data_IF_484909822367
#
_entry.id   IF_484909822367
#
_cell.length_a   1.000
_cell.length_b   1.000
_cell.length_c   1.000
_cell.angle_alpha   90.00
_cell.angle_beta   90.00
_cell.angle_gamma   90.00
#
_symmetry.space_group_name_H-M   'P 1'
#
loop_
_entity.id
_entity.type
_entity.pdbx_description
1 polymer ?
#
# COMPACT_ATOMS: atom_id res chain seq x y z
N UNK A 1 1.50 -19.22 38.39
CA UNK A 1 1.95 -19.52 36.92
C UNK A 1 1.13 -20.21 36.60
N UNK A 2 0.67 -19.61 35.66
CA UNK A 2 -0.09 -20.34 34.58
C UNK A 2 0.34 -20.96 33.45
N UNK A 3 0.42 -22.45 33.48
CA UNK A 3 1.16 -23.23 32.02
C UNK A 3 1.07 -23.41 31.29
N UNK A 4 0.87 -22.55 30.09
CA UNK A 4 0.36 -22.66 28.56
C UNK A 4 0.93 -24.06 28.54
N UNK A 5 0.03 -24.87 28.24
CA UNK A 5 0.51 -26.42 27.55
C UNK A 5 1.54 -25.61 25.75
N UNK A 6 2.18 -27.43 26.01
CA UNK A 6 3.07 -26.80 24.73
C UNK A 6 1.88 -26.67 23.76
N UNK A 7 1.44 -27.28 23.62
CA UNK A 7 0.23 -27.15 21.68
C UNK A 7 -0.24 -25.78 22.11
N UNK A 8 -0.82 -25.09 22.95
CA UNK A 8 -1.18 -24.22 23.10
C UNK A 8 -0.28 -23.00 22.26
N UNK A 9 1.22 -23.21 22.84
CA UNK A 9 2.04 -22.24 22.50
C UNK A 9 2.45 -22.53 21.16
N UNK A 10 2.61 -23.91 20.67
CA UNK A 10 2.93 -24.09 19.07
C UNK A 10 1.91 -23.35 18.01
N UNK A 11 0.62 -24.02 19.15
CA UNK A 11 -0.73 -23.02 18.33
C UNK A 11 -0.73 -21.54 18.10
N UNK A 12 -0.09 -21.09 19.32
CA UNK A 12 -0.11 -19.26 19.02
C UNK A 12 1.15 -19.28 18.64
N UNK A 13 2.26 -19.68 18.09
CA UNK A 13 3.49 -19.53 17.08
C UNK A 13 3.37 -20.11 15.90
N UNK A 14 2.08 -20.66 15.29
CA UNK A 14 2.00 -21.10 14.06
C UNK A 14 1.19 -20.10 13.80
N UNK A 15 0.44 -19.38 14.42
CA UNK A 15 -1.02 -18.22 14.14
C UNK A 15 -0.27 -17.14 13.94
N UNK A 16 0.73 -16.65 14.84
CA UNK A 16 1.64 -15.96 14.95
C UNK A 16 2.58 -15.68 13.39
N UNK A 17 3.39 -17.02 12.80
CA UNK A 17 3.53 -17.15 11.58
C UNK A 17 2.60 -16.76 10.88
N UNK A 18 1.61 -17.30 11.01
CA UNK A 18 0.34 -17.28 9.66
C UNK A 18 0.20 -16.12 9.23
N UNK A 19 -0.32 -15.33 10.74
CA UNK A 19 -0.71 -14.25 10.24
C UNK A 19 0.64 -12.64 9.80
N UNK A 20 2.20 -12.99 10.06
CA UNK A 20 2.53 -12.11 9.37
C UNK A 20 2.93 -12.83 8.05
N UNK A 21 2.95 -13.81 7.69
CA UNK A 21 2.83 -14.21 5.82
C UNK A 21 1.99 -13.46 5.56
N UNK A 22 0.64 -13.88 5.93
CA UNK A 22 -0.60 -13.09 5.12
C UNK A 22 0.15 -11.64 5.31
N UNK A 23 -0.24 -11.08 6.28
CA UNK A 23 0.16 -9.67 5.92
C UNK A 23 1.51 -9.44 4.80
N UNK A 24 2.37 -9.55 4.65
CA UNK A 24 3.53 -9.87 3.82
C UNK A 24 2.93 -10.17 2.53
N UNK A 25 2.70 -11.39 2.09
CA UNK A 25 1.41 -11.11 1.23
C UNK A 25 0.96 -10.08 0.70
N UNK A 26 -0.13 -9.79 1.75
CA UNK A 26 -1.11 -8.40 1.18
C UNK A 26 -0.04 -7.35 0.95
N UNK A 27 0.82 -6.94 1.23
CA UNK A 27 1.56 -5.44 1.11
C UNK A 27 2.65 -6.16 0.01
N UNK A 28 2.96 -7.18 -0.29
CA UNK A 28 3.56 -7.34 -1.38
C UNK A 28 2.63 -6.89 -2.81
N UNK A 29 1.61 -8.00 -2.65
CA UNK A 29 1.04 -7.72 -4.03
C UNK A 29 -0.09 -6.27 -3.98
N UNK A 30 -0.06 -5.81 -2.94
CA UNK A 30 -0.41 -4.35 -3.11
C UNK A 30 0.53 -2.97 -3.76
N UNK A 31 1.94 -3.69 -3.22
CA UNK A 31 2.96 -2.50 -3.89
C UNK A 31 3.72 -2.93 -4.98
N UNK A 32 3.02 -4.23 -5.49
CA UNK A 32 3.27 -4.54 -6.88
C UNK A 32 2.77 -4.04 -8.24
N UNK A 33 4.14 -3.30 -8.43
CA UNK A 33 4.03 -2.39 -10.08
C UNK A 33 3.10 -0.86 -9.85
N UNK A 34 2.72 -0.09 -10.33
CA UNK A 34 1.82 1.24 -10.31
C UNK A 34 0.56 1.13 -9.59
N UNK A 35 0.51 1.92 -9.04
CA UNK A 35 -0.85 2.22 -7.85
C UNK A 35 -2.54 1.54 -8.62
N UNK A 36 -1.73 2.28 -10.48
CA UNK A 36 -2.97 1.96 -11.06
C UNK A 36 -3.32 0.54 -11.49
N UNK A 37 -2.56 -0.51 -11.33
CA UNK A 37 -2.09 -1.97 -11.27
C UNK A 37 -3.37 -2.25 -9.72
N UNK A 38 -2.49 -2.03 -8.77
CA UNK A 38 -2.92 -2.17 -7.83
C UNK A 38 -4.74 -2.46 -7.20
N UNK A 39 -4.86 -1.02 -7.65
CA UNK A 39 -6.36 -0.52 -7.75
C UNK A 39 -7.19 -1.42 -8.42
N UNK A 40 -6.78 -1.34 -9.52
CA UNK A 40 -7.47 -2.54 -10.52
C UNK A 40 -7.84 -3.98 -9.74
N UNK A 41 -6.90 -4.57 -9.24
CA UNK A 41 -6.57 -5.81 -8.49
C UNK A 41 -7.54 -5.92 -7.76
N UNK A 42 -7.67 -4.77 -6.60
CA UNK A 42 -8.72 -4.73 -5.45
C UNK A 42 -10.20 -4.17 -6.04
N UNK A 43 -10.42 -3.46 -6.78
CA UNK A 43 -11.37 -2.91 -7.80
C UNK A 43 -12.34 -4.07 -8.79
N UNK A 44 -11.42 -4.99 -8.93
CA UNK A 44 -12.19 -5.73 -10.04
C UNK A 44 -12.00 -7.24 -9.85
N UNK A 45 -12.57 -7.56 -8.39
CA UNK A 45 -12.86 -9.04 -7.34
C UNK A 45 -13.33 -10.27 -8.79
N UNK A 46 -13.68 -9.95 -9.48
CA UNK A 46 -13.73 -11.26 -10.68
C UNK A 46 -12.60 -11.36 -11.95
N UNK A 47 -11.69 -10.84 -11.54
CA UNK A 47 -10.62 -11.36 -12.24
C UNK A 47 -9.74 -12.25 -11.46
N UNK A 48 -8.85 -12.74 -12.19
CA UNK A 48 -7.97 -14.18 -11.51
C UNK A 48 -7.40 -13.21 -10.18
N UNK A 49 -6.72 -12.35 -10.83
CA UNK A 49 -6.03 -11.79 -9.57
C UNK A 49 -6.59 -10.69 -8.27
N UNK A 50 -7.93 -10.38 -8.69
CA UNK A 50 -8.66 -9.80 -7.72
C UNK A 50 -9.47 -11.18 -6.72
N UNK A 51 -9.42 -12.08 -7.46
CA UNK A 51 -10.23 -13.84 -6.45
C UNK A 51 -8.92 -13.73 -5.80
N UNK A 52 -7.84 -13.60 -6.06
CA UNK A 52 -6.41 -14.07 -5.45
C UNK A 52 -6.36 -13.15 -4.25
N UNK A 53 -6.35 -11.92 -4.55
CA UNK A 53 -6.25 -11.39 -3.46
C UNK A 53 -7.52 -10.96 -2.69
N UNK A 54 -8.98 -11.70 -3.22
CA UNK A 54 -10.01 -11.24 -1.97
C UNK A 54 -9.90 -12.74 -1.23
N UNK A 55 -9.57 -13.85 -1.52
CA UNK A 55 -9.02 -15.24 -1.10
C UNK A 55 -8.22 -14.73 -0.09
N UNK A 56 -7.04 -14.40 -0.34
CA UNK A 56 -5.94 -13.69 0.88
C UNK A 56 -6.45 -12.77 1.56
N UNK A 57 -6.82 -11.61 1.31
CA UNK A 57 -7.51 -10.72 2.58
C UNK A 57 -8.51 -11.71 3.32
N UNK A 58 -9.61 -12.54 2.75
CA UNK A 58 -10.09 -13.31 3.74
C UNK A 58 -9.49 -13.68 4.63
N UNK A 59 -8.61 -14.63 4.26
CA UNK A 59 -7.61 -15.86 5.13
C UNK A 59 -6.86 -14.53 6.43
N UNK A 60 -6.54 -13.47 5.95
CA UNK A 60 -5.80 -12.27 6.64
C UNK A 60 -6.72 -12.40 7.74
N UNK A 61 -7.93 -11.45 7.50
CA UNK A 61 -8.55 -11.11 8.34
C UNK A 61 -9.27 -12.31 9.20
N UNK A 62 -9.53 -13.28 9.13
CA UNK A 62 -10.04 -14.48 9.74
C UNK A 62 -8.73 -14.56 10.61
N UNK A 63 -7.37 -14.98 10.54
CA UNK A 63 -6.43 -15.04 10.77
C UNK A 63 -5.96 -13.83 12.07
N UNK A 64 -6.54 -12.35 11.78
CA UNK A 64 -6.78 -11.86 12.40
C UNK A 64 -7.42 -11.36 13.90
N UNK A 65 -8.86 -12.38 13.28
CA UNK A 65 -9.55 -12.49 14.26
C UNK A 65 -9.55 -13.21 15.68
N UNK A 66 -8.57 -13.59 15.63
CA UNK A 66 -8.07 -14.76 16.63
C UNK A 66 -7.46 -14.13 17.56
N UNK A 67 -6.72 -12.74 16.92
CA UNK A 67 -5.84 -11.58 18.12
C UNK A 67 -6.73 -10.05 18.35
N UNK A 68 -7.70 -10.12 17.45
CA UNK A 68 -8.46 -9.05 17.67
C UNK A 68 -9.88 -9.13 17.42
N UNK A 69 -11.36 -9.55 18.15
CA UNK A 69 -12.65 -9.70 17.58
C UNK A 69 -13.03 -8.12 17.42
N UNK A 70 -12.60 -7.22 18.45
CA UNK A 70 -13.32 -5.78 18.23
C UNK A 70 -12.97 -4.71 17.17
N UNK A 71 -11.79 -4.59 17.73
CA UNK A 71 -10.88 -3.71 17.32
C UNK A 71 -10.16 -3.67 15.67
N UNK A 72 -10.10 -3.38 14.36
CA UNK A 72 -9.31 -3.59 13.42
C UNK A 72 -7.78 -3.59 13.33
N UNK A 73 -7.26 -2.60 14.19
CA UNK A 73 -5.84 -2.42 14.70
C UNK A 73 -5.06 -3.57 15.28
N UNK A 74 -4.45 -4.13 15.87
CA UNK A 74 -3.94 -4.74 16.76
C UNK A 74 -2.79 -4.10 17.59
N UNK A 75 -3.19 -4.16 19.30
CA UNK A 75 -1.70 -3.72 19.88
C UNK A 75 -1.06 -4.75 20.53
N UNK A 76 0.02 -4.84 20.29
CA UNK A 76 0.85 -5.43 21.08
C UNK A 76 1.31 -5.72 22.71
N UNK A 77 0.59 -4.20 23.63
CA UNK A 77 0.71 -4.08 25.00
C UNK A 77 -0.53 -5.40 25.32
N UNK A 78 -1.55 -4.88 24.62
CA UNK A 78 -3.27 -5.82 24.93
C UNK A 78 -2.50 -7.32 24.72
N UNK A 79 -1.88 -7.13 23.52
CA UNK A 79 -1.28 -8.92 23.10
C UNK A 79 -0.67 -9.45 24.21
N UNK A 80 -0.03 -8.41 25.45
CA UNK A 80 0.94 -8.92 25.47
C UNK A 80 2.44 -9.28 24.87
N UNK A 81 2.66 -8.55 23.52
CA UNK A 81 3.85 -8.98 22.85
C UNK A 81 4.75 -8.63 23.34
N UNK A 82 5.71 -9.05 23.96
CA UNK A 82 7.29 -7.89 24.28
C UNK A 82 8.73 -8.09 23.19
N UNK A 83 8.79 -9.60 22.22
CA UNK A 83 9.88 -9.77 21.69
C UNK A 83 9.91 -8.77 20.12
N UNK A 84 11.03 -7.93 20.00
CA UNK A 84 10.94 -7.03 19.24
C UNK A 84 10.38 -7.78 17.89
N UNK A 85 11.17 -8.83 16.94
CA UNK A 85 10.76 -9.65 16.20
C UNK A 85 8.71 -9.68 15.68
N UNK A 86 8.19 -10.13 16.91
CA UNK A 86 7.28 -10.31 16.81
C UNK A 86 6.24 -8.67 17.29
N UNK A 87 6.52 -7.76 17.85
CA UNK A 87 6.07 -6.57 17.71
C UNK A 87 6.19 -5.92 16.12
N UNK A 88 7.31 -5.84 15.37
CA UNK A 88 7.23 -5.87 14.13
C UNK A 88 6.32 -6.37 13.33
N UNK A 89 6.01 -8.09 13.22
CA UNK A 89 4.54 -8.61 12.53
C UNK A 89 3.68 -8.29 13.00
N UNK A 90 3.60 -7.51 14.52
CA UNK A 90 1.98 -7.00 14.14
C UNK A 90 2.29 -5.47 13.60
N UNK A 91 3.41 -4.82 13.61
CA UNK A 91 3.69 -3.65 12.83
C UNK A 91 3.02 -3.66 11.48
N UNK A 92 3.68 -4.85 11.01
CA UNK A 92 3.32 -5.20 9.61
C UNK A 92 2.19 -5.69 9.06
N UNK A 93 1.35 -5.92 10.07
CA UNK A 93 -0.16 -6.75 10.26
C UNK A 93 -0.98 -5.41 10.37
N UNK A 94 -1.00 -4.64 11.20
CA UNK A 94 -1.40 -3.28 11.08
C UNK A 94 -1.05 -2.18 9.97
N UNK A 95 -0.27 -2.15 9.60
CA UNK A 95 0.25 -1.79 8.07
C UNK A 95 -0.73 -2.55 7.14
N UNK A 96 -0.71 -3.82 6.89
CA UNK A 96 -1.09 -4.35 5.59
C UNK A 96 -2.92 -4.32 6.21
N UNK A 97 -3.54 -3.83 7.54
CA UNK A 97 -4.92 -3.08 7.65
C UNK A 97 -5.05 -1.76 7.15
N UNK A 98 -4.04 -1.61 7.51
CA UNK A 98 -4.32 0.26 7.19
C UNK A 98 -4.61 0.49 5.42
N UNK A 99 -3.40 -0.19 5.03
CA UNK A 99 -3.44 0.17 3.22
C UNK A 99 -4.35 -1.15 2.69
N UNK A 100 -5.03 -2.09 2.84
CA UNK A 100 -5.93 -2.87 2.08
C UNK A 100 -7.45 -1.68 2.77
N UNK A 101 -7.41 -1.05 3.80
CA UNK A 101 -9.07 -0.38 4.17
C UNK A 101 -8.56 0.66 3.45
N UNK A 102 -7.44 1.71 3.08
CA UNK A 102 -7.25 2.39 2.32
C UNK A 102 -7.71 2.07 0.69
N UNK A 103 -7.13 1.27 0.46
CA UNK A 103 -7.29 1.00 -1.02
C UNK A 103 -8.09 -0.03 -1.58
N UNK A 104 -8.76 -0.63 -0.67
CA UNK A 104 -10.00 -1.59 -1.25
C UNK A 104 -11.47 -1.43 -0.47
N UNK A 105 -11.71 0.00 -0.28
CA UNK A 105 -12.82 0.17 0.28
C UNK A 105 -12.52 0.41 1.44
N UNK A 106 -13.41 1.56 2.25
CA UNK A 106 -12.96 1.78 3.45
C UNK A 106 -14.10 1.37 4.89
N UNK A 107 -13.26 -0.03 4.92
CA UNK A 107 -13.75 -1.04 6.02
C UNK A 107 -13.68 -0.26 7.29
N UNK A 108 -12.47 0.47 7.21
CA UNK A 108 -12.00 0.79 8.64
C UNK A 108 -12.71 2.52 8.35
N UNK A 109 -12.83 2.87 9.50
CA UNK A 109 -13.22 4.91 9.56
C UNK A 109 -11.59 5.02 9.36
N UNK A 110 -11.96 6.66 9.40
CA UNK A 110 -10.51 7.69 9.19
C UNK A 110 -10.52 7.70 10.43
N UNK A 111 -11.14 8.00 11.31
CA UNK A 111 -10.90 8.25 12.94
C UNK A 111 -9.55 7.01 13.74
N UNK A 112 -10.01 5.90 13.24
CA UNK A 112 -9.48 4.87 13.53
C UNK A 112 -7.88 4.94 12.96
N UNK A 113 -7.89 4.73 11.86
CA UNK A 113 -6.37 4.83 10.55
C UNK A 113 -5.86 6.23 11.35
N UNK A 114 -6.32 7.34 11.40
CA UNK A 114 -5.43 8.61 12.13
C UNK A 114 -5.12 7.95 13.78
N UNK A 115 -5.55 7.40 14.49
CA UNK A 115 -5.14 7.22 16.05
C UNK A 115 -4.07 6.03 15.48
N UNK A 116 -3.89 5.07 14.92
CA UNK A 116 -3.01 4.36 14.57
C UNK A 116 -2.01 4.57 13.78
N UNK A 117 -2.13 5.82 13.11
CA UNK A 117 -1.18 6.12 12.04
C UNK A 117 -0.01 5.92 12.35
N UNK A 118 0.28 6.01 13.95
CA UNK A 118 1.75 6.64 14.15
C UNK A 118 2.61 5.08 14.37
N UNK A 119 1.69 4.01 15.42
CA UNK A 119 1.87 3.05 15.76
C UNK A 119 2.30 2.15 14.48
N UNK A 120 1.36 2.57 12.73
CA UNK A 120 1.25 1.55 12.33
C UNK A 120 2.70 1.65 11.37
N UNK A 121 3.25 2.81 11.25
CA UNK A 121 4.52 3.75 10.18
C UNK A 121 5.51 3.70 10.91
N UNK A 122 5.78 3.90 12.20
CA UNK A 122 6.72 4.51 13.37
C UNK A 122 7.06 3.28 14.29
N UNK A 123 8.32 2.78 14.34
CA UNK A 123 8.50 1.34 15.29
C UNK A 123 8.75 1.94 16.47
N UNK A 124 8.47 1.13 17.58
CA UNK A 124 8.90 1.72 19.08
C UNK A 124 9.88 2.27 18.96
N UNK A 125 10.03 3.32 19.98
CA UNK A 125 11.15 4.06 19.84
C UNK A 125 11.56 4.95 19.03
N UNK A 126 11.76 4.52 17.59
CA UNK A 126 11.58 5.18 17.04
C UNK A 126 11.06 6.71 16.29
N UNK A 127 11.63 7.34 15.91
CA UNK A 127 11.22 8.67 15.13
C UNK A 127 10.32 8.66 14.32
N UNK A 128 9.48 10.05 14.02
CA UNK A 128 9.08 9.96 12.72
C UNK A 128 9.61 10.59 11.56
N UNK A 129 9.79 9.78 11.06
CA UNK A 129 10.76 10.51 9.34
C UNK A 129 10.13 11.31 8.69
N UNK A 130 10.62 11.93 7.59
CA UNK A 130 9.59 12.90 6.71
C UNK A 130 8.80 12.02 6.18
N UNK A 131 8.85 11.07 5.26
CA UNK A 131 8.14 10.54 4.66
C UNK A 131 7.00 10.20 5.06
N UNK A 132 6.82 9.02 6.30
CA UNK A 132 5.55 9.02 6.83
C UNK A 132 5.05 9.89 7.86
N UNK A 133 5.44 11.43 8.21
CA UNK A 133 5.22 12.64 8.49
C UNK A 133 4.69 13.08 7.33
N UNK A 134 4.89 13.13 6.20
CA UNK A 134 3.84 13.68 5.08
C UNK A 134 2.51 12.84 4.85
N UNK A 135 2.51 11.63 4.89
CA UNK A 135 1.14 10.98 4.78
C UNK A 135 0.16 11.05 6.10
N UNK A 136 1.07 10.92 6.76
CA UNK A 136 0.32 11.41 8.22
C UNK A 136 -0.74 13.20 8.27
N UNK A 137 0.63 13.83 7.33
CA UNK A 137 -0.25 15.11 7.07
C UNK A 137 -1.74 15.12 6.16
N UNK A 138 -1.63 14.54 4.89
CA UNK A 138 -2.06 14.36 3.97
C UNK A 138 -3.32 13.35 4.34
N UNK A 139 -3.32 11.92 5.40
CA UNK A 139 -3.94 11.95 5.81
C UNK A 139 -5.36 12.24 6.43
N UNK A 140 -4.72 13.11 7.76
CA UNK A 140 -5.52 14.31 8.06
C UNK A 140 -6.37 15.69 7.49
N UNK A 141 -5.90 15.81 6.31
CA UNK A 141 -6.16 16.55 5.38
C UNK A 141 -7.47 15.90 4.42
N UNK A 142 -6.91 14.92 4.52
CA UNK A 142 -8.50 13.99 3.85
C UNK A 142 -9.54 13.48 4.90
N UNK A 143 -9.08 13.65 5.85
CA UNK A 143 -10.15 13.64 7.07
C UNK A 143 -10.86 15.16 7.35
N UNK A 144 -10.57 15.90 7.36
CA UNK A 144 -10.42 17.23 7.37
C UNK A 144 -11.71 17.38 5.94
N UNK A 145 -11.54 17.38 4.89
CA UNK A 145 -12.34 17.20 3.60
C UNK A 145 -13.28 16.54 3.50
N UNK A 146 -13.34 15.58 4.23
CA UNK A 146 -14.61 14.54 4.12
C UNK A 146 -15.39 14.97 5.27
N UNK A 147 -15.23 15.46 6.28
CA UNK A 147 -16.11 16.22 7.43
C UNK A 147 -16.23 17.61 7.04
N UNK A 148 -15.97 18.66 6.25
CA UNK A 148 -16.66 19.49 6.07
C UNK A 148 -17.42 19.34 4.63
N UNK A 149 -17.15 18.49 3.58
CA UNK A 149 -18.07 17.77 2.76
C UNK A 149 -19.44 17.29 2.73
N UNK A 150 -19.59 17.53 4.65
CA UNK A 150 -20.62 16.47 4.72
C UNK A 150 -21.39 17.52 5.32
N UNK A 151 -22.93 17.45 4.39
CA UNK A 151 -23.66 18.40 4.91
C UNK A 151 -24.80 18.21 6.22
N UNK A 152 -24.82 17.13 6.86
CA UNK A 152 -24.87 16.87 8.06
C UNK A 152 -23.63 16.92 9.23
N UNK A 153 -22.74 17.75 8.92
CA UNK A 153 -21.44 17.79 10.28
C UNK A 153 -22.22 18.87 11.04
N UNK A 154 -22.36 18.72 12.29
CA UNK A 154 -22.93 19.42 13.29
C UNK A 154 -21.22 20.18 13.56
N UNK A 155 -20.26 19.57 13.11
CA UNK A 155 -18.96 20.26 14.27
C UNK A 155 -18.59 21.16 13.18
N UNK A 156 -18.09 22.63 14.23
CA UNK A 156 -17.61 23.67 12.95
C UNK A 156 -15.94 23.30 12.27
N UNK A 157 -15.69 24.03 11.62
CA UNK A 157 -14.67 23.83 11.10
C UNK A 157 -13.51 24.06 11.70
N UNK A 158 -13.63 24.89 12.79
CA UNK A 158 -12.51 24.75 14.47
C UNK A 158 -12.48 23.74 15.20
N UNK A 159 -13.77 23.11 15.22
CA UNK A 159 -13.65 21.69 16.17
C UNK A 159 -13.13 20.65 15.36
N UNK A 160 -12.98 20.79 14.16
CA UNK A 160 -12.52 19.60 13.14
C UNK A 160 -10.84 19.66 13.21
N UNK A 161 -10.56 20.84 12.84
CA UNK A 161 -8.76 21.27 12.80
C UNK A 161 -8.64 21.47 14.48
N UNK A 162 -8.95 21.04 16.10
CA UNK A 162 -8.48 21.22 16.89
C UNK A 162 -8.31 19.70 17.44
N UNK A 163 -9.05 18.78 16.61
CA UNK A 163 -8.97 17.11 16.63
C UNK A 163 -8.28 16.85 15.88
N UNK A 164 -8.01 17.02 14.69
CA UNK A 164 -7.28 16.46 13.74
C UNK A 164 -5.80 16.85 14.10
N UNK A 165 -5.32 18.23 14.64
CA UNK A 165 -4.27 18.76 14.47
C UNK A 165 -3.95 19.62 15.94
N UNK A 166 -3.99 18.37 16.96
CA UNK A 166 -3.85 19.21 18.29
C UNK A 166 -2.49 19.37 18.87
N UNK A 167 -3.04 20.99 19.19
CA UNK A 167 -1.26 21.59 20.27
C UNK A 167 -0.57 19.97 21.15
N UNK A 168 -0.92 19.29 21.53
CA UNK A 168 -0.27 18.11 21.93
C UNK A 168 0.33 17.52 20.83
N UNK A 169 0.16 17.37 19.59
CA UNK A 169 0.93 16.59 18.64
C UNK A 169 2.30 16.42 19.11
N UNK A 170 2.96 17.72 19.36
CA UNK A 170 4.86 17.92 19.87
C UNK A 170 4.58 17.02 21.21
N UNK A 171 3.31 17.00 22.18
CA UNK A 171 4.16 15.88 23.30
C UNK A 171 3.59 14.43 22.77
N UNK A 172 2.62 14.03 22.53
CA UNK A 172 2.71 12.69 21.57
C UNK A 172 3.46 12.25 20.90
N UNK A 173 4.44 12.82 20.16
CA UNK A 173 5.72 12.52 19.72
C UNK A 173 6.52 12.54 20.77
N UNK A 174 7.09 13.09 21.33
CA UNK A 174 7.70 13.15 22.41
C UNK A 174 7.56 11.96 23.77
N UNK A 175 6.12 11.54 23.64
CA UNK A 175 6.01 10.50 24.38
C UNK A 175 6.25 8.95 24.17
N UNK A 176 6.69 8.79 22.84
CA UNK A 176 7.06 7.40 22.23
C UNK A 176 9.07 7.19 22.25
N UNK A 177 9.59 8.01 22.61
CA UNK A 177 10.78 8.53 22.88
C UNK A 177 11.42 8.82 24.33
N UNK A 178 11.09 8.35 25.50
CA UNK A 178 11.11 8.90 26.90
C UNK A 178 12.65 9.20 26.95
N UNK A 179 13.00 10.50 27.54
CA UNK A 179 14.24 11.11 27.73
C UNK A 179 14.81 11.69 26.50
N UNK A 180 14.26 11.70 25.54
CA UNK A 180 15.07 12.65 24.37
C UNK A 180 13.54 13.37 23.94
N UNK A 181 14.71 14.50 23.52
CA UNK A 181 14.00 15.74 22.55
C UNK A 181 13.27 15.26 21.52
N UNK A 182 12.45 15.79 20.77
CA UNK A 182 11.67 16.15 19.46
C UNK A 182 12.74 16.07 18.17
N UNK A 183 13.25 15.21 17.40
CA UNK A 183 13.99 15.34 16.51
C UNK A 183 14.05 16.56 15.31
N UNK A 184 14.97 16.29 14.52
CA UNK A 184 14.41 17.27 13.79
C UNK A 184 13.67 17.08 12.32
N UNK A 185 13.46 16.31 11.81
CA UNK A 185 12.47 16.03 10.95
C UNK A 185 10.74 15.72 11.81
N UNK A 186 10.84 15.49 13.07
CA UNK A 186 9.58 15.64 14.39
C UNK A 186 9.14 16.75 14.15
N UNK A 187 10.47 18.03 14.89
CA UNK A 187 10.20 19.28 14.43
C UNK A 187 9.66 19.74 13.27
N UNK A 188 10.04 19.36 12.86
CA UNK A 188 9.80 20.16 10.78
C UNK A 188 8.05 19.46 10.95
N UNK A 189 8.19 18.34 11.04
CA UNK A 189 6.37 17.54 10.81
C UNK A 189 5.40 18.56 11.73
N UNK A 190 5.61 18.60 12.69
CA UNK A 190 5.16 19.40 13.81
C UNK A 190 4.74 21.24 13.57
N UNK A 191 5.91 21.70 12.79
CA UNK A 191 5.49 22.82 12.07
C UNK A 191 4.93 22.96 10.38
N UNK A 192 5.32 21.93 9.90
CA UNK A 192 4.09 21.83 9.07
C UNK A 192 2.49 21.30 9.22
N UNK A 193 2.43 20.39 10.35
CA UNK A 193 1.14 20.50 10.77
C UNK A 193 0.49 21.38 11.38
N UNK A 194 1.17 22.33 12.39
CA UNK A 194 0.73 23.68 12.21
C UNK A 194 0.07 24.27 11.08
N UNK A 195 1.11 24.65 10.45
CA UNK A 195 1.16 25.71 8.88
C UNK A 195 0.33 25.14 8.17
N UNK A 196 -0.28 23.51 8.08
CA UNK A 196 -1.41 23.62 7.57
C UNK A 196 -2.92 23.33 7.73
N UNK A 197 -2.90 23.27 9.52
CA UNK A 197 -3.71 23.63 9.70
C UNK A 197 -4.17 25.29 10.12
N UNK A 198 -3.27 25.98 9.94
CA UNK A 198 -3.50 27.56 9.65
C UNK A 198 -3.95 27.67 8.04
N UNK A 199 -3.34 27.32 7.15
CA UNK A 199 -4.15 27.43 5.74
C UNK A 199 -5.55 26.64 5.86
N UNK A 200 -5.87 25.53 6.03
CA UNK A 200 -7.08 25.04 6.23
C UNK A 200 -8.13 25.71 7.17
N UNK A 201 -7.88 26.35 7.96
CA UNK A 201 -8.78 27.41 9.33
C UNK A 201 -8.53 28.58 8.02
N UNK A 202 -7.72 29.58 7.48
CA UNK A 202 -8.24 30.57 6.76
C UNK A 202 -8.83 30.32 5.26
N UNK A 203 -9.51 29.50 4.91
CA UNK A 203 -9.81 29.04 3.97
C UNK A 203 -11.25 29.02 4.19
N UNK A 204 -12.40 30.05 3.21
CA UNK A 204 -13.08 30.34 3.39
C UNK A 204 -14.32 29.25 3.53
N UNK A 205 -14.21 27.95 3.32
CA UNK A 205 -14.88 26.70 3.72
C UNK A 205 -16.54 27.01 3.03
N UNK A 206 -16.32 27.90 1.74
CA UNK A 206 -17.58 27.75 0.94
C UNK A 206 -17.50 26.71 0.05
N UNK A 207 -18.42 26.02 -0.54
CA UNK A 207 -18.12 24.86 -1.60
C UNK A 207 -17.19 24.76 -2.69
N UNK A 208 -16.90 26.08 -3.27
CA UNK A 208 -15.71 26.19 -3.79
C UNK A 208 -14.63 26.27 -3.80
N UNK A 209 -14.70 26.61 -2.39
CA UNK A 209 -13.38 26.69 -1.86
C UNK A 209 -12.36 25.29 -1.44
N UNK A 210 -14.04 24.64 -1.15
CA UNK A 210 -14.03 22.75 -0.79
C UNK A 210 -13.46 21.99 -1.70
N UNK A 211 -14.24 22.51 -2.91
CA UNK A 211 -13.64 21.76 -4.60
C UNK A 211 -12.19 22.44 -4.64
N UNK A 212 -11.55 23.46 -4.92
CA UNK A 212 -10.38 23.43 -4.78
C UNK A 212 -9.29 23.07 -4.07
N UNK A 213 -9.74 22.82 -2.58
CA UNK A 213 -8.79 22.04 -1.53
C UNK A 213 -8.81 20.47 -1.93
N UNK A 214 -9.90 20.59 -2.44
CA UNK A 214 -9.85 18.54 -2.62
C UNK A 214 -9.53 18.28 -4.15
N UNK A 215 -9.50 19.07 -5.27
CA UNK A 215 -8.71 18.54 -6.03
C UNK A 215 -7.15 18.76 -5.59
N UNK A 216 -6.96 19.99 -5.18
CA UNK A 216 -4.97 19.99 -4.31
C UNK A 216 -5.08 19.44 -3.69
N UNK A 217 -5.57 18.70 -2.88
CA UNK A 217 -5.38 17.39 -1.81
C UNK A 217 -6.13 16.27 -2.66
N UNK A 218 -5.97 15.74 -3.64
CA UNK A 218 -6.48 14.42 -4.17
C UNK A 218 -6.42 13.37 -3.43
N UNK A 219 -7.29 12.23 -3.61
CA UNK A 219 -6.78 11.18 -2.40
C UNK A 219 -6.13 10.31 -3.30
N UNK A 220 -6.36 10.45 -4.86
CA UNK A 220 -5.20 9.50 -5.67
C UNK A 220 -4.09 9.79 -5.77
N UNK A 221 -3.58 11.22 -5.11
CA UNK A 221 -2.54 11.27 -4.72
C UNK A 221 -1.78 11.39 -3.67
N UNK A 222 -2.48 11.06 -2.83
CA UNK A 222 -2.45 10.31 -1.29
C UNK A 222 -2.31 8.65 -1.54
N UNK A 223 -3.05 8.24 -2.41
CA UNK A 223 -3.24 6.65 -2.30
C UNK A 223 -1.36 6.67 -3.29
N UNK A 224 -1.24 7.21 -4.18
CA UNK A 224 0.39 7.14 -4.98
C UNK A 224 1.19 7.13 -4.20
N UNK A 225 1.18 8.17 -3.26
CA UNK A 225 2.23 8.65 -2.22
C UNK A 225 2.22 7.36 -1.21
N UNK A 226 1.18 6.67 -0.61
CA UNK A 226 1.30 5.49 0.12
C UNK A 226 1.85 4.57 -0.44
N UNK A 227 1.60 3.87 -1.99
CA UNK A 227 2.49 2.88 -2.35
C UNK A 227 3.47 2.71 -2.92
N UNK A 228 4.33 4.40 -2.97
CA UNK A 228 5.29 4.52 -3.26
C UNK A 228 6.25 4.20 -1.85
N UNK A 229 5.78 4.77 -0.44
CA UNK A 229 6.31 4.35 0.39
C UNK A 229 6.42 2.83 0.88
N UNK A 230 5.80 2.48 0.50
CA UNK A 230 5.24 1.08 0.77
C UNK A 230 6.62 0.25 -0.57
N UNK A 231 6.68 0.40 -1.22
CA UNK A 231 7.70 0.25 -2.24
C UNK A 231 8.73 0.34 -1.42
N UNK A 232 9.33 1.59 -1.23
CA UNK A 232 10.85 1.92 -0.77
C UNK A 232 10.71 1.44 0.40
N UNK A 233 10.10 1.57 1.42
CA UNK A 233 10.61 0.80 2.38
C UNK A 233 9.89 -0.88 3.05
N UNK A 234 9.14 -1.24 2.14
CA UNK A 234 9.00 -2.29 3.17
C UNK A 234 9.30 -3.37 1.62
N UNK A 235 9.47 -3.02 0.23
CA UNK A 235 10.07 -3.99 -0.87
C UNK A 235 11.33 -4.61 -0.14
N UNK A 236 11.95 -3.85 0.07
CA UNK A 236 13.50 -4.50 1.04
C UNK A 236 13.30 -5.47 2.10
N UNK A 237 12.24 -5.47 3.16
CA UNK A 237 12.26 -6.57 3.93
C UNK A 237 11.77 -7.35 3.75
N UNK A 238 10.87 -7.26 2.20
CA UNK A 238 9.52 -8.07 2.24
C UNK A 238 10.12 -9.33 0.98
N UNK A 239 11.20 -8.70 0.40
CA UNK A 239 11.41 -9.60 -0.58
C UNK A 239 12.47 -10.68 -0.43
N UNK A 240 13.21 -10.53 0.76
CA UNK A 240 14.09 -11.58 1.38
C UNK A 240 13.53 -12.44 1.81
N UNK A 241 12.35 -11.82 2.83
CA UNK A 241 11.10 -12.68 3.39
C UNK A 241 10.53 -13.46 2.29
N UNK A 242 9.73 -13.29 1.24
CA UNK A 242 9.26 -14.08 0.82
C UNK A 242 10.30 -14.77 -0.20
N UNK A 243 11.21 -14.54 -0.85
CA UNK A 243 11.92 -15.64 -0.84
C UNK A 243 12.34 -16.75 -0.46
N UNK A 244 12.74 -16.22 1.22
CA UNK A 244 13.02 -17.58 2.28
C UNK A 244 12.00 -18.31 2.56
N UNK A 245 10.70 -17.95 2.73
CA UNK A 245 9.60 -18.86 2.56
C UNK A 245 8.99 -19.44 1.45
N UNK A 246 9.83 -18.83 0.76
CA UNK A 246 9.36 -19.67 -0.83
C UNK A 246 7.15 -19.19 -1.07
N UNK A 247 7.07 -17.86 -0.34
CA UNK A 247 5.66 -17.35 -0.62
C UNK A 247 5.91 -16.72 -2.06
N UNK A 248 4.66 -17.09 -3.32
CA UNK A 248 4.66 -16.11 -4.11
C UNK A 248 3.30 -15.23 -3.78
N UNK A 249 3.78 -13.82 -4.15
CA UNK A 249 2.83 -12.76 -4.72
C UNK A 249 2.41 -13.20 -5.76
N UNK A 250 0.84 -12.87 -5.98
CA UNK A 250 0.16 -12.96 -7.74
C UNK A 250 1.42 -12.43 -8.76
N UNK A 251 1.32 -13.77 -9.93
CA UNK A 251 2.30 -13.04 -10.62
C UNK A 251 1.89 -11.83 -11.11
N UNK A 252 2.55 -10.36 -11.58
CA UNK A 252 1.93 -9.60 -12.00
C UNK A 252 1.84 -9.87 -13.24
N UNK A 253 0.59 -9.08 -14.49
CA UNK A 253 -0.07 -9.46 -15.30
C UNK A 253 1.17 -9.58 -16.50
N UNK A 254 1.38 -10.08 -17.12
CA UNK A 254 2.15 -10.48 -18.22
C UNK A 254 1.08 -9.80 -19.59
N UNK A 255 1.50 -8.58 -19.51
CA UNK A 255 0.39 -8.00 -21.17
C UNK A 255 0.56 -9.15 -22.02
N UNK A 256 -1.61 -9.61 -22.46
CA UNK A 256 -1.48 -10.35 -23.28
C UNK A 256 -0.52 -9.84 -24.56
N UNK A 257 0.37 -11.01 -24.97
CA UNK A 257 0.60 -10.94 -26.82
C UNK A 257 -0.36 -11.13 -27.51
N UNK A 258 -0.05 -10.73 -28.39
CA UNK A 258 -1.65 -10.57 -29.10
C UNK A 258 -1.08 -12.52 -30.09
N UNK A 259 -2.58 -12.85 -29.70
CA UNK A 259 -2.66 -14.04 -30.32
C UNK A 259 -2.39 -14.15 -31.69
N UNK A 260 -1.73 -14.98 -31.88
CA UNK A 260 -1.14 -15.61 -33.22
C UNK A 260 -2.39 -16.54 -33.77
N UNK A 261 -2.61 -16.40 -34.32
CA UNK A 261 -3.90 -17.31 -35.08
C UNK A 261 -3.59 -19.12 -35.40
N UNK A 262 -4.34 -19.40 -35.03
CA UNK A 262 -4.67 -20.87 -34.89
C UNK A 262 -4.32 -21.70 -36.32
N UNK A 263 -3.56 -22.69 -36.08
CA UNK A 263 -3.03 -23.48 -37.50
C UNK A 263 -4.21 -24.59 -37.93
N UNK A 264 -4.52 -24.31 -38.92
CA UNK A 264 -5.97 -25.14 -39.19
C UNK A 264 -5.29 -26.34 -40.16
N UNK A 265 -5.60 -27.45 -39.99
CA UNK A 265 -5.67 -28.60 -40.61
C UNK A 265 -5.19 -28.45 -41.96
N UNK A 266 -3.98 -28.63 -42.50
CA UNK A 266 -3.91 -29.52 -44.27
C UNK A 266 -2.73 -30.73 -44.31
N UNK A 267 -3.12 -31.86 -44.38
CA UNK A 267 -2.40 -32.29 -45.00
C UNK A 267 -1.18 -32.48 -45.78
N UNK A 268 -0.06 -33.21 -45.60
CA UNK A 268 1.23 -33.21 -46.23
C UNK A 268 1.18 -33.59 -47.65
N UNK A 269 1.42 -32.98 -48.72
CA UNK A 269 1.91 -33.43 -50.27
C UNK A 269 3.07 -33.43 -50.26
N UNK A 270 3.37 -35.08 -50.77
CA UNK A 270 5.18 -34.77 -50.98
C UNK A 270 6.33 -34.34 -51.89
N UNK A 271 7.49 -34.14 -51.27
CA UNK A 271 8.43 -33.76 -52.22
C UNK A 271 8.71 -34.18 -53.39
N UNK A 272 9.34 -33.39 -54.61
CA UNK A 272 9.92 -33.88 -55.34
C UNK A 272 11.81 -33.53 -54.68
N UNK A 273 12.89 -34.59 -54.99
CA UNK A 273 14.17 -34.23 -55.15
C UNK A 273 15.14 -33.77 -55.74
N UNK A 274 16.14 -33.67 -56.19
CA UNK A 274 17.12 -33.21 -57.01
C UNK A 274 17.22 -31.81 -57.38
N UNK A 275 18.60 -31.65 -57.34
CA UNK A 275 20.00 -31.29 -57.49
C UNK A 275 20.55 -29.95 -57.86
N UNK A 276 21.84 -29.79 -57.44
CA UNK A 276 22.33 -28.33 -57.52
C UNK A 276 23.19 -27.91 -58.81
N UNK A 277 23.19 -26.71 -59.00
CA UNK A 277 24.13 -25.93 -60.15
C UNK A 277 24.28 -24.53 -59.44
N UNK A 278 25.64 -25.10 -59.75
CA UNK A 278 26.85 -23.26 -59.11
C UNK A 278 26.87 -22.30 -60.28
N UNK A 279 27.87 -21.51 -60.51
CA UNK A 279 27.42 -19.89 -60.17
C UNK A 279 28.08 -19.66 -62.36
N UNK A 280 27.42 -18.03 -62.55
CA UNK A 280 28.12 -17.69 -63.22
C UNK A 280 27.35 -15.75 -63.30
N UNK A 281 28.26 -15.01 -62.99
CA UNK A 281 29.42 -14.28 -63.41
C UNK A 281 28.89 -12.92 -64.35
N UNK A 282 29.64 -12.29 -64.32
CA UNK A 282 29.16 -10.91 -64.81
C UNK A 282 28.28 -9.41 -65.00
N UNK A 283 28.47 -8.37 -64.18
CA UNK A 283 28.72 -7.26 -64.36
C UNK A 283 28.30 -6.49 -66.20
N UNK A 284 28.21 -5.14 -65.92
CA UNK A 284 27.63 -4.19 -65.18
C UNK A 284 26.54 -2.66 -66.18
N UNK A 285 26.52 -1.64 -65.79
CA UNK A 285 26.28 -0.58 -66.91
C UNK A 285 24.35 -0.50 -67.36
N UNK A 286 23.31 0.70 -67.40
CA UNK A 286 24.26 2.26 -67.47
C UNK A 286 22.91 3.02 -66.86
N UNK A 287 23.36 4.01 -65.93
CA UNK A 287 22.87 5.46 -66.09
C UNK A 287 21.70 5.86 -67.35
N UNK A 288 20.58 6.39 -67.05
CA UNK A 288 20.34 6.97 -67.81
C UNK A 288 18.77 7.98 -67.14
N UNK A 289 19.26 9.38 -66.28
CA UNK A 289 17.83 10.27 -66.32
C UNK A 289 16.94 11.01 -65.72
N UNK A 290 17.43 11.98 -64.93
CA UNK A 290 16.68 12.72 -64.41
C UNK A 290 15.68 13.15 -65.97
N UNK A 291 13.90 13.47 -65.14
CA UNK A 291 13.71 14.52 -66.19
C UNK A 291 12.32 14.68 -65.06
N UNK A 292 12.22 15.86 -64.55
CA UNK A 292 11.58 16.80 -63.67
C UNK A 292 10.25 16.37 -63.35
#
# INVERSE_FOLDING_TARGET
MRILSLPILESLVSDYARIGRSSTQILSTLAQGPYSETIKIVTQPESELGQAYATLKSLFDQTKKIYSQQKPFLSADELNIREPEHRGTIRTTNLATFVSSVVGGQDVGFYELNDHFIETFVADGAELQKEPGLLYLNLKTQMYLSAVSQEEQERTKDEVLDDLFPVSLADTLRARHPGSDLTQSEIEFVKEANARREYLQNDSGDPDSISILSEQYAWEDFLKNLSDHLKKAYEPLIAPYMRRHALTAPPPSLHTQPQHPNPTNELPEPKPSHEPQQPQHTEPELDLGDLD
#
